data_IF_803483596851
#
_entry.id   IF_803483596851
#
_cell.length_a   1.000
_cell.length_b   1.000
_cell.length_c   1.000
_cell.angle_alpha   90.00
_cell.angle_beta   90.00
_cell.angle_gamma   90.00
#
_symmetry.space_group_name_H-M   'P 1'
#
loop_
_entity.id
_entity.type
_entity.pdbx_description
1 polymer ?
#
# COMPACT_ATOMS: atom_id res chain seq x y z
N UNK A 1 53.94 26.58 5.35
CA UNK A 1 52.65 25.66 5.47
C UNK A 1 51.15 26.22 5.61
N UNK A 2 50.83 27.37 6.57
CA UNK A 2 50.09 27.81 7.23
C UNK A 2 48.96 28.49 5.97
N UNK A 3 49.63 29.17 5.18
CA UNK A 3 48.52 29.86 4.36
C UNK A 3 47.99 29.16 2.76
N UNK A 4 48.37 28.03 2.23
CA UNK A 4 48.01 26.73 1.78
C UNK A 4 46.59 26.28 2.38
N UNK A 5 46.56 25.79 3.48
CA UNK A 5 45.43 25.40 4.40
C UNK A 5 44.16 25.88 4.61
N UNK A 6 44.51 27.40 4.76
CA UNK A 6 43.43 28.44 5.17
C UNK A 6 42.97 28.68 3.31
N UNK A 7 43.60 28.50 2.03
CA UNK A 7 42.50 28.71 0.85
C UNK A 7 41.80 27.58 0.53
N UNK A 8 41.93 26.03 1.21
CA UNK A 8 41.42 24.89 1.26
C UNK A 8 40.50 24.84 1.51
N UNK A 9 40.34 25.52 2.96
CA UNK A 9 38.89 25.49 3.51
C UNK A 9 38.13 26.66 3.13
N UNK A 10 38.81 27.50 2.80
CA UNK A 10 37.89 29.04 1.98
C UNK A 10 36.97 28.33 0.71
N UNK A 11 37.71 27.67 -0.55
CA UNK A 11 36.85 26.98 -1.35
C UNK A 11 35.81 26.00 -1.12
N UNK A 12 36.20 25.35 -0.30
CA UNK A 12 35.06 24.25 0.10
C UNK A 12 33.80 24.86 1.22
N UNK A 13 34.37 26.09 1.38
CA UNK A 13 32.66 26.38 2.17
C UNK A 13 32.18 27.03 1.15
N UNK A 14 32.58 28.06 -0.19
CA UNK A 14 31.77 28.77 -1.03
C UNK A 14 31.02 27.86 -1.86
N UNK A 15 31.79 26.78 -2.41
CA UNK A 15 31.18 25.65 -3.28
C UNK A 15 30.11 25.24 -2.65
N UNK A 16 29.99 24.51 -1.07
CA UNK A 16 28.85 24.42 -0.72
C UNK A 16 27.75 25.59 -0.62
N UNK A 17 27.84 26.56 -0.31
CA UNK A 17 27.26 27.96 -0.62
C UNK A 17 26.74 27.58 -1.75
N UNK A 18 27.39 27.50 -2.84
CA UNK A 18 26.73 27.75 -4.42
C UNK A 18 25.94 26.23 -4.60
N UNK A 19 26.43 25.32 -3.97
CA UNK A 19 25.33 24.06 -3.77
C UNK A 19 23.78 24.87 -3.49
N UNK A 20 23.99 24.88 -2.40
CA UNK A 20 22.49 25.19 -1.59
C UNK A 20 22.11 26.09 -2.44
N UNK A 21 22.21 27.20 -2.99
CA UNK A 21 21.67 28.27 -3.79
C UNK A 21 21.29 28.27 -4.91
N UNK A 22 22.13 26.80 -5.63
CA UNK A 22 21.47 26.46 -6.85
C UNK A 22 20.73 25.21 -6.53
N UNK A 23 20.24 24.93 -5.63
CA UNK A 23 19.32 23.76 -5.37
C UNK A 23 17.92 24.63 -5.19
N UNK A 24 18.18 25.72 -4.47
CA UNK A 24 16.74 26.84 -4.30
C UNK A 24 16.49 27.27 -5.29
N UNK A 25 17.20 27.67 -6.19
CA UNK A 25 16.69 28.60 -7.59
C UNK A 25 15.97 27.62 -8.00
N UNK A 26 15.78 26.36 -8.31
CA UNK A 26 14.82 25.33 -8.85
C UNK A 26 13.06 25.02 -8.28
N UNK A 27 13.18 25.54 -7.02
CA UNK A 27 11.68 25.57 -6.71
C UNK A 27 11.05 26.74 -7.04
N UNK A 28 10.80 27.77 -8.09
CA UNK A 28 9.80 28.53 -8.58
C UNK A 28 9.11 27.65 -9.62
N UNK A 29 8.00 27.38 -8.72
CA UNK A 29 6.96 26.35 -9.56
C UNK A 29 6.18 27.44 -9.54
N UNK A 30 5.50 28.03 -11.01
CA UNK A 30 5.03 28.73 -11.77
C UNK A 30 3.51 28.00 -10.93
N UNK A 31 2.82 29.33 -9.90
CA UNK A 31 1.60 29.04 -9.37
C UNK A 31 0.78 29.23 -10.52
N UNK A 32 0.19 28.56 -10.87
CA UNK A 32 -1.35 28.49 -12.09
C UNK A 32 -2.42 29.09 -11.12
N UNK A 33 -3.06 30.03 -11.88
CA UNK A 33 -4.47 31.18 -10.62
C UNK A 33 -5.65 29.45 -10.63
N UNK A 34 -6.43 29.28 -9.38
CA UNK A 34 -7.16 27.97 -10.01
C UNK A 34 -8.50 28.54 -10.64
N UNK A 35 -8.70 27.45 -11.21
CA UNK A 35 -9.70 27.37 -12.40
C UNK A 35 -11.17 27.98 -11.75
N UNK A 36 -12.15 29.12 -12.61
CA UNK A 36 -13.37 29.54 -11.95
C UNK A 36 -14.04 28.55 -11.70
N UNK A 37 -14.81 28.21 -10.50
CA UNK A 37 -15.95 27.64 -10.22
C UNK A 37 -16.74 27.48 -11.07
N UNK A 38 -16.66 25.83 -11.72
CA UNK A 38 -17.84 25.16 -13.18
C UNK A 38 -18.97 25.05 -11.39
N UNK A 39 -19.90 25.61 -11.15
CA UNK A 39 -20.97 25.18 -9.86
C UNK A 39 -21.38 23.53 -9.65
N UNK A 40 -20.90 23.76 -8.63
CA UNK A 40 -21.69 22.49 -7.65
C UNK A 40 -22.91 22.31 -7.76
N UNK A 41 -23.17 21.26 -8.77
CA UNK A 41 -24.82 20.89 -9.04
C UNK A 41 -25.05 20.44 -7.38
N UNK A 42 -25.38 20.57 -6.69
CA UNK A 42 -26.29 19.96 -5.31
C UNK A 42 -27.36 18.88 -5.73
N UNK A 43 -27.02 17.72 -6.18
CA UNK A 43 -27.92 16.36 -6.24
C UNK A 43 -28.90 16.14 -4.74
N UNK A 44 -29.90 16.67 -4.97
CA UNK A 44 -30.66 16.35 -3.77
C UNK A 44 -31.03 14.70 -3.48
N UNK A 45 -30.39 13.75 -2.64
CA UNK A 45 -29.84 12.09 -2.62
C UNK A 45 -31.96 12.70 -1.81
N UNK A 46 -32.49 11.49 -2.31
CA UNK A 46 -34.24 11.43 -2.28
C UNK A 46 -34.06 10.71 -0.73
N UNK A 47 -34.93 10.62 0.01
CA UNK A 47 -35.22 10.05 1.26
C UNK A 47 -35.11 8.73 1.05
N UNK A 48 -34.22 8.17 2.30
CA UNK A 48 -33.54 6.83 2.30
C UNK A 48 -34.81 5.56 1.99
N UNK A 49 -34.51 4.49 1.17
CA UNK A 49 -35.95 3.95 1.28
C UNK A 49 -35.93 2.84 2.29
N UNK A 50 -37.47 3.07 2.60
CA UNK A 50 -37.71 2.50 3.77
C UNK A 50 -37.04 1.27 3.89
N UNK A 51 -36.65 0.79 5.18
CA UNK A 51 -36.45 -0.98 5.21
C UNK A 51 -37.15 -1.81 5.55
N UNK A 52 -37.22 -2.49 4.22
CA UNK A 52 -38.00 -3.62 3.51
C UNK A 52 -38.61 -4.50 4.88
N UNK A 53 -39.31 -4.82 5.73
CA UNK A 53 -39.94 -5.83 6.71
C UNK A 53 -38.87 -7.18 6.27
N UNK A 54 -38.48 -7.71 7.54
CA UNK A 54 -37.73 -9.26 6.87
C UNK A 54 -39.18 -9.90 6.48
N UNK A 55 -38.78 -10.19 5.56
CA UNK A 55 -39.60 -11.67 5.00
C UNK A 55 -39.33 -12.58 5.91
N UNK A 56 -40.89 -13.35 6.70
CA UNK A 56 -40.12 -14.72 7.38
C UNK A 56 -39.31 -15.54 6.18
N UNK A 57 -38.65 -15.96 6.70
CA UNK A 57 -37.42 -17.38 5.80
C UNK A 57 -38.83 -18.67 6.06
N UNK A 58 -38.68 -18.95 4.57
CA UNK A 58 -39.79 -20.15 4.64
C UNK A 58 -38.51 -21.11 5.24
N UNK A 59 -39.22 -22.30 6.25
CA UNK A 59 -39.09 -22.84 6.91
C UNK A 59 -37.97 -24.28 5.72
N UNK A 60 -36.92 -24.27 6.10
CA UNK A 60 -35.76 -24.91 4.90
C UNK A 60 -36.03 -26.42 5.31
N UNK A 61 -36.71 -27.27 4.49
CA UNK A 61 -36.83 -28.64 5.10
C UNK A 61 -35.30 -29.24 5.09
N UNK A 62 -35.01 -30.34 5.59
CA UNK A 62 -33.18 -30.43 5.83
C UNK A 62 -33.61 -31.48 4.38
N UNK A 63 -32.76 -30.89 3.57
CA UNK A 63 -32.17 -31.46 2.36
C UNK A 63 -30.86 -32.21 2.63
N UNK A 64 -30.95 -33.56 2.96
CA UNK A 64 -29.59 -34.08 2.52
C UNK A 64 -28.64 -33.51 2.00
N UNK A 65 -27.45 -33.15 1.98
CA UNK A 65 -26.27 -32.60 1.73
C UNK A 65 -25.89 -33.24 -0.13
N UNK A 66 -25.96 -32.87 -1.04
CA UNK A 66 -25.39 -34.06 -1.91
C UNK A 66 -24.05 -34.16 -1.53
N UNK A 67 -23.20 -35.71 -1.56
CA UNK A 67 -22.36 -35.97 -1.69
C UNK A 67 -21.26 -35.28 -2.71
N UNK A 68 -20.55 -34.71 -2.04
CA UNK A 68 -19.06 -33.94 -3.17
C UNK A 68 -18.80 -34.75 -3.98
N UNK A 69 -19.35 -34.53 -5.13
CA UNK A 69 -18.49 -35.20 -6.65
C UNK A 69 -17.19 -34.99 -6.76
N UNK A 70 -16.12 -36.04 -6.73
CA UNK A 70 -14.84 -36.44 -6.58
C UNK A 70 -14.72 -35.43 -8.38
N UNK A 71 -14.03 -34.50 -8.33
CA UNK A 71 -13.89 -33.93 -9.65
C UNK A 71 -12.69 -34.38 -9.84
N UNK A 72 -12.30 -35.59 -10.75
CA UNK A 72 -11.02 -35.54 -11.64
C UNK A 72 -10.00 -34.86 -12.09
N UNK A 73 -8.50 -35.14 -10.94
CA UNK A 73 -7.93 -34.49 -11.54
C UNK A 73 -7.71 -33.72 -13.02
N UNK A 74 -7.64 -32.15 -13.30
CA UNK A 74 -7.66 -31.88 -14.83
C UNK A 74 -6.22 -32.25 -15.48
N UNK A 75 -5.78 -33.57 -16.46
CA UNK A 75 -4.35 -33.78 -16.61
C UNK A 75 -3.86 -32.93 -17.44
N UNK A 76 -4.43 -31.58 -18.22
CA UNK A 76 -3.80 -30.45 -19.03
C UNK A 76 -3.66 -29.06 -18.49
N UNK A 77 -3.45 -29.17 -16.91
CA UNK A 77 -3.39 -27.67 -16.23
C UNK A 77 -1.87 -27.12 -16.78
N UNK A 78 -0.90 -27.59 -17.53
CA UNK A 78 0.53 -27.50 -17.50
C UNK A 78 1.00 -25.95 -18.15
N UNK A 79 0.01 -25.79 -18.76
CA UNK A 79 0.58 -24.50 -19.81
C UNK A 79 -0.33 -23.77 -20.78
N UNK A 80 -1.45 -23.63 -19.87
CA UNK A 80 -2.56 -22.51 -20.20
C UNK A 80 -1.89 -21.58 -19.44
N UNK A 81 -1.82 -20.08 -20.72
CA UNK A 81 -0.87 -18.83 -20.47
C UNK A 81 -1.99 -17.97 -19.42
N UNK A 82 -3.28 -18.48 -19.60
CA UNK A 82 -4.39 -17.89 -18.92
C UNK A 82 -4.70 -18.06 -17.48
N UNK A 83 -4.55 -19.57 -17.35
CA UNK A 83 -4.74 -20.36 -15.84
C UNK A 83 -3.48 -19.31 -14.96
N UNK A 84 -2.24 -18.75 -15.57
CA UNK A 84 -1.06 -17.89 -15.03
C UNK A 84 -1.65 -16.64 -14.71
N UNK A 85 -2.66 -16.33 -15.36
CA UNK A 85 -3.19 -14.70 -14.68
C UNK A 85 -4.49 -15.10 -13.90
N UNK A 86 -4.89 -16.18 -13.35
CA UNK A 86 -5.96 -16.62 -12.84
C UNK A 86 -5.09 -16.22 -11.00
N UNK A 87 -5.37 -15.49 -10.00
CA UNK A 87 -4.83 -15.60 -8.96
C UNK A 87 -4.98 -16.17 -7.95
N UNK A 88 -3.73 -17.07 -7.59
CA UNK A 88 -3.73 -18.08 -6.74
C UNK A 88 -4.66 -18.24 -5.36
N UNK A 89 -4.90 -19.48 -5.52
CA UNK A 89 -6.42 -19.64 -4.51
C UNK A 89 -5.24 -18.82 -3.02
N UNK A 90 -6.40 -17.82 -2.18
CA UNK A 90 -5.91 -17.57 -0.66
C UNK A 90 -5.41 -15.86 -1.45
N UNK A 91 -5.47 -15.65 -2.61
CA UNK A 91 -4.83 -14.16 -2.88
C UNK A 91 -6.10 -12.93 -2.58
N UNK A 92 -7.17 -13.21 -2.39
CA UNK A 92 -8.29 -12.41 -1.90
C UNK A 92 -8.13 -11.92 -1.17
N UNK A 93 -7.56 -10.15 -0.62
CA UNK A 93 -8.02 -9.16 0.14
C UNK A 93 -8.41 -9.75 1.66
N UNK A 94 -9.04 -9.99 1.45
CA UNK A 94 -10.62 -10.47 2.63
C UNK A 94 -10.08 -11.94 3.10
N UNK A 95 -9.40 -12.97 2.63
CA UNK A 95 -9.28 -13.67 3.33
C UNK A 95 -7.68 -13.85 3.70
N UNK A 96 -6.84 -13.24 3.22
CA UNK A 96 -5.27 -12.76 3.95
C UNK A 96 -5.44 -12.00 5.29
N UNK A 97 -6.44 -10.77 5.31
CA UNK A 97 -6.47 -10.24 6.22
C UNK A 97 -7.45 -11.65 6.99
N UNK A 98 -8.15 -12.03 7.12
CA UNK A 98 -8.71 -12.85 8.28
C UNK A 98 -7.77 -13.89 8.61
N UNK A 99 -6.63 -13.98 8.00
CA UNK A 99 -6.19 -15.37 7.84
C UNK A 99 -4.45 -14.30 9.10
N UNK A 100 -4.22 -13.28 8.20
CA UNK A 100 -3.61 -12.55 9.48
C UNK A 100 -3.82 -12.18 10.89
N UNK A 101 -5.44 -11.82 10.63
CA UNK A 101 -6.00 -11.91 12.21
C UNK A 101 -6.03 -13.15 13.29
N UNK A 102 -6.24 -14.22 12.42
CA UNK A 102 -5.93 -15.55 13.01
C UNK A 102 -4.58 -15.95 13.39
N UNK A 103 -3.33 -15.43 12.34
CA UNK A 103 -2.22 -16.33 12.96
C UNK A 103 -1.82 -15.59 14.23
N UNK A 104 -1.12 -16.50 14.95
CA UNK A 104 -0.45 -15.72 16.08
C UNK A 104 0.66 -15.52 15.87
N UNK A 105 1.30 -14.35 16.56
CA UNK A 105 2.75 -13.23 16.44
C UNK A 105 4.09 -14.40 17.12
N UNK A 106 4.61 -14.53 16.03
CA UNK A 106 6.27 -14.70 16.36
C UNK A 106 7.18 -13.40 17.08
N UNK A 107 7.04 -13.56 18.79
CA UNK A 107 8.01 -12.15 18.61
C UNK A 107 9.55 -11.95 18.53
N UNK A 108 10.24 -12.89 17.89
CA UNK A 108 11.26 -12.70 17.45
C UNK A 108 11.18 -12.43 15.82
N UNK A 109 10.55 -12.95 15.14
CA UNK A 109 10.69 -13.02 14.46
C UNK A 109 9.41 -11.65 13.74
N UNK A 110 8.33 -11.13 14.36
CA UNK A 110 7.97 -10.36 13.88
C UNK A 110 8.24 -8.79 14.26
N UNK A 111 9.51 -8.61 15.83
CA UNK A 111 10.18 -7.47 15.98
C UNK A 111 11.00 -7.12 14.89
N UNK A 112 11.56 -8.41 14.41
CA UNK A 112 12.85 -7.57 13.36
C UNK A 112 12.07 -7.22 12.02
N UNK A 113 11.70 -8.39 11.45
CA UNK A 113 10.59 -7.74 10.08
C UNK A 113 9.50 -6.34 10.10
N UNK A 114 8.97 -6.58 11.62
CA UNK A 114 8.47 -4.96 11.49
C UNK A 114 9.61 -3.32 11.39
N UNK A 115 10.09 -3.83 12.45
CA UNK A 115 11.32 -2.94 12.00
C UNK A 115 12.07 -2.65 10.23
N UNK A 116 12.37 -3.82 9.90
CA UNK A 116 12.76 -3.79 8.70
C UNK A 116 11.78 -3.41 7.34
N UNK A 117 10.33 -3.50 7.67
CA UNK A 117 9.50 -2.99 6.71
C UNK A 117 9.58 -1.96 6.71
N UNK A 118 9.20 -0.87 8.56
CA UNK A 118 9.65 0.60 9.00
C UNK A 118 10.10 1.43 8.08
N UNK A 119 11.89 0.82 8.15
CA UNK A 119 12.66 1.35 7.44
C UNK A 119 12.90 1.28 5.97
N UNK A 120 12.03 0.04 5.28
CA UNK A 120 11.58 0.21 3.77
C UNK A 120 11.03 1.56 3.08
N UNK A 121 10.16 1.19 4.21
CA UNK A 121 9.10 2.22 3.91
C UNK A 121 9.45 3.65 4.44
N UNK A 122 9.96 3.94 5.11
CA UNK A 122 10.39 6.04 5.19
C UNK A 122 11.01 6.50 4.61
N UNK A 123 11.04 5.80 3.20
CA UNK A 123 12.04 6.33 1.38
C UNK A 123 10.77 6.61 0.88
N UNK A 124 9.58 5.99 1.43
CA UNK A 124 8.46 6.37 -0.06
C UNK A 124 7.62 7.62 0.54
N UNK A 125 7.67 8.81 -0.32
CA UNK A 125 7.55 9.89 -0.29
C UNK A 125 5.76 9.82 0.14
N UNK A 126 5.34 11.33 0.58
CA UNK A 126 3.88 11.35 1.55
C UNK A 126 3.26 10.11 1.57
N UNK A 127 3.61 8.98 2.76
CA UNK A 127 2.95 7.72 2.98
C UNK A 127 2.73 8.56 4.51
N UNK A 128 2.11 8.15 5.25
CA UNK A 128 1.81 8.67 6.74
C UNK A 128 1.15 10.02 7.03
N UNK A 129 0.60 10.83 6.30
CA UNK A 129 0.02 11.93 5.87
C UNK A 129 -0.92 11.85 6.70
N UNK A 130 -0.52 12.21 8.83
CA UNK A 130 -1.53 12.69 9.78
C UNK A 130 -1.84 11.58 10.27
N UNK A 131 -1.45 10.12 9.91
CA UNK A 131 -1.50 8.64 11.15
C UNK A 131 -0.44 8.19 10.43
N UNK A 132 0.01 7.31 11.59
CA UNK A 132 1.32 6.14 12.06
C UNK A 132 0.68 5.50 10.97
N UNK A 133 1.58 5.02 10.18
CA UNK A 133 2.06 4.02 9.61
C UNK A 133 2.42 2.40 10.16
N UNK A 134 0.96 1.89 10.17
CA UNK A 134 0.58 0.08 10.56
C UNK A 134 1.04 -1.11 10.12
N UNK A 135 2.35 -1.63 10.79
CA UNK A 135 3.74 -2.53 10.62
C UNK A 135 3.32 -3.48 11.61
N UNK A 136 2.19 -4.55 11.18
CA UNK A 136 2.02 -5.77 12.88
C UNK A 136 2.75 -7.02 11.67
N UNK A 137 3.67 -7.47 12.00
CA UNK A 137 3.60 -9.20 11.25
C UNK A 137 2.97 -10.34 12.70
N UNK A 138 2.82 -11.63 12.00
CA UNK A 138 2.69 -12.44 12.89
C UNK A 138 3.41 -13.32 12.81
N UNK A 139 3.10 -14.84 12.54
CA UNK A 139 4.17 -15.86 12.24
C UNK A 139 4.52 -16.19 10.97
N UNK A 140 3.91 -15.81 9.91
CA UNK A 140 3.89 -16.22 8.66
C UNK A 140 3.33 -14.92 7.79
N UNK A 141 3.21 -14.06 8.29
CA UNK A 141 2.56 -13.06 7.24
C UNK A 141 3.25 -11.42 7.92
N UNK A 142 2.87 -10.68 7.05
CA UNK A 142 3.07 -8.77 7.70
C UNK A 142 2.48 -8.42 6.81
N UNK A 143 1.82 -7.65 7.27
CA UNK A 143 0.55 -6.62 7.00
C UNK A 143 0.94 -5.58 7.30
N UNK A 144 1.00 -4.56 6.00
CA UNK A 144 1.25 -2.77 6.08
C UNK A 144 -0.25 -2.21 6.16
N UNK A 145 -0.57 -1.44 6.68
CA UNK A 145 -1.58 -0.17 5.82
C UNK A 145 -1.38 1.13 6.60
N UNK A 146 -1.81 2.12 5.54
CA UNK A 146 -1.15 3.23 6.46
C UNK A 146 -1.91 4.15 5.18
N UNK A 147 -1.66 5.83 5.30
CA UNK A 147 -2.58 6.69 4.29
C UNK A 147 -1.49 7.42 3.60
N UNK A 148 -2.26 7.80 2.50
CA UNK A 148 -1.45 8.95 2.01
C UNK A 148 -1.46 9.95 2.01
N UNK A 149 -0.99 11.26 1.68
CA UNK A 149 -1.61 12.77 2.39
C UNK A 149 -2.73 12.96 1.46
N UNK A 150 -3.90 13.24 1.89
CA UNK A 150 -4.70 13.81 1.51
C UNK A 150 -4.73 14.83 0.48
N UNK A 151 -5.66 15.36 -0.77
CA UNK A 151 -5.20 16.39 -1.73
C UNK A 151 -3.73 16.22 -2.56
N UNK A 152 -3.24 15.36 -2.57
CA UNK A 152 -2.09 15.29 -3.24
C UNK A 152 -2.24 15.55 -4.77
N UNK A 153 -1.30 16.41 -5.61
CA UNK A 153 -1.39 16.55 -7.09
C UNK A 153 -1.63 14.85 -7.37
N UNK A 154 -1.80 14.97 -8.77
CA UNK A 154 -2.28 12.94 -8.82
C UNK A 154 -1.08 13.00 -9.20
N UNK A 155 0.09 13.55 -10.20
CA UNK A 155 1.24 12.95 -10.57
C UNK A 155 2.10 12.67 -9.19
N UNK A 156 2.04 12.75 -7.80
CA UNK A 156 2.66 12.97 -6.41
C UNK A 156 1.52 11.38 -6.18
N UNK A 157 0.61 11.54 -6.16
CA UNK A 157 -0.48 10.02 -6.08
C UNK A 157 0.17 8.59 -6.68
N UNK A 158 0.55 9.33 -7.97
CA UNK A 158 0.84 8.33 -9.10
C UNK A 158 1.82 7.67 -8.56
N UNK A 159 3.13 8.43 -8.08
CA UNK A 159 4.21 7.97 -8.09
C UNK A 159 4.25 7.51 -6.45
N UNK A 160 3.98 8.12 -5.24
CA UNK A 160 3.61 7.25 -4.56
C UNK A 160 3.42 5.98 -4.74
N UNK A 161 2.68 5.61 -5.17
CA UNK A 161 1.89 4.51 -5.75
C UNK A 161 2.71 3.71 -6.24
N UNK A 162 3.48 4.15 -7.09
CA UNK A 162 4.68 2.77 -8.25
C UNK A 162 5.59 3.04 -6.71
N UNK A 163 5.95 3.81 -5.90
CA UNK A 163 6.55 3.39 -4.89
C UNK A 163 6.55 2.18 -4.00
N UNK A 164 4.98 2.14 -3.85
CA UNK A 164 4.16 1.20 -2.82
C UNK A 164 4.55 -0.13 -3.80
N UNK A 165 4.56 0.19 -5.13
CA UNK A 165 4.06 -1.63 -5.80
C UNK A 165 5.53 -1.71 -6.12
N UNK A 166 6.30 -0.81 -6.30
CA UNK A 166 7.85 -0.90 -7.37
C UNK A 166 8.94 -2.07 -6.75
N UNK A 167 10.23 -2.23 -7.52
CA UNK A 167 10.98 -3.53 -7.60
C UNK A 167 11.98 -2.70 -6.25
N UNK A 168 11.63 -1.31 -5.94
CA UNK A 168 12.88 -1.24 -4.84
C UNK A 168 12.35 -1.58 -3.48
N UNK A 169 10.96 -1.33 -3.36
CA UNK A 169 10.29 -1.82 -1.90
C UNK A 169 10.29 -3.16 -2.00
N UNK A 170 9.90 -4.00 -3.16
CA UNK A 170 9.73 -5.54 -3.52
C UNK A 170 11.21 -5.95 -2.81
N UNK A 171 12.59 -5.57 -3.52
CA UNK A 171 14.13 -6.18 -2.94
C UNK A 171 14.27 -6.01 -1.29
N UNK A 172 14.03 -4.49 -1.03
CA UNK A 172 14.07 -4.47 -0.32
C UNK A 172 13.33 -5.64 1.34
N UNK A 173 12.22 -5.65 0.79
CA UNK A 173 11.31 -7.06 1.84
C UNK A 173 11.58 -8.23 1.33
N UNK A 174 12.35 -8.35 -0.07
CA UNK A 174 13.12 -9.39 -0.06
C UNK A 174 14.55 -9.79 0.66
N UNK A 175 15.13 -9.08 0.88
CA UNK A 175 16.59 -8.89 2.14
C UNK A 175 15.92 -9.46 3.55
N UNK A 176 14.31 -9.19 3.48
CA UNK A 176 14.33 -9.21 4.48
C UNK A 176 13.99 -10.96 5.10
N UNK A 177 13.26 -11.92 4.14
CA UNK A 177 12.94 -13.04 4.23
C UNK A 177 11.29 -13.20 3.15
N UNK A 178 11.27 -11.52 2.81
CA UNK A 178 9.43 -11.85 2.82
C UNK A 178 9.31 -11.51 1.09
N UNK A 179 7.93 -12.15 1.02
CA UNK A 179 7.81 -11.91 -0.54
C UNK A 179 6.20 -11.24 -0.36
N UNK A 180 6.05 -10.18 -1.38
CA UNK A 180 5.13 -9.46 -1.69
C UNK A 180 3.75 -10.68 -2.18
N UNK A 181 3.15 -10.57 -1.21
CA UNK A 181 1.51 -11.26 -1.88
C UNK A 181 0.64 -10.49 -2.79
N UNK A 182 0.18 -9.07 -2.52
CA UNK A 182 -0.65 -8.34 -2.20
C UNK A 182 -0.41 -7.10 -1.73
N UNK A 183 -0.62 -5.61 -3.01
CA UNK A 183 -0.69 -4.37 -2.83
C UNK A 183 -2.15 -3.54 -3.35
N UNK A 184 -3.39 -3.45 -2.14
CA UNK A 184 -4.30 -2.53 -2.68
C UNK A 184 -4.28 -1.46 -2.23
N UNK A 185 -5.10 -0.62 -2.71
CA UNK A 185 -5.20 0.74 -3.10
C UNK A 185 -6.57 0.87 -2.35
N UNK A 186 -7.32 2.14 -1.85
CA UNK A 186 -8.46 2.78 -1.83
C UNK A 186 -8.33 3.82 -1.10
N UNK A 187 -9.64 4.17 -0.44
CA UNK A 187 -10.12 6.11 0.11
C UNK A 187 -10.83 5.30 1.19
N UNK A 188 -10.84 5.48 2.20
CA UNK A 188 -11.36 6.06 3.73
C UNK A 188 -11.52 7.13 3.98
N UNK A 189 -13.00 7.56 3.85
CA UNK A 189 -13.04 8.98 4.84
C UNK A 189 -12.19 10.02 4.20
N UNK A 190 -12.33 10.19 2.36
CA UNK A 190 -11.99 10.81 1.53
C UNK A 190 -10.41 10.81 1.87
N UNK A 191 -9.62 10.20 2.60
CA UNK A 191 -8.41 9.97 2.61
C UNK A 191 -7.69 8.57 1.78
N UNK A 192 -6.75 8.68 0.64
CA UNK A 192 -6.29 7.34 -0.51
C UNK A 192 -5.59 6.70 0.97
N UNK A 193 -6.03 5.48 1.02
CA UNK A 193 -5.35 3.75 1.91
C UNK A 193 -4.67 3.31 0.87
N UNK A 194 -3.74 2.83 1.85
CA UNK A 194 -3.06 1.57 1.16
C UNK A 194 -2.86 0.35 2.07
N UNK A 195 -2.93 -1.17 2.07
CA UNK A 195 -2.64 -2.03 2.43
C UNK A 195 -1.48 -2.95 1.74
N UNK A 196 -0.10 -3.79 1.84
CA UNK A 196 0.08 -4.33 1.53
C UNK A 196 0.73 -5.77 2.44
N UNK A 197 0.19 -6.78 1.92
CA UNK A 197 1.02 -8.04 2.75
C UNK A 197 1.86 -9.14 1.99
N UNK A 198 2.91 -9.10 3.14
CA UNK A 198 3.69 -10.14 2.62
C UNK A 198 3.48 -11.09 3.60
N UNK A 199 4.08 -12.47 2.91
CA UNK A 199 4.44 -13.60 3.24
C UNK A 199 5.89 -14.18 3.52
N UNK A 200 6.36 -14.93 4.70
CA UNK A 200 7.49 -15.22 4.98
C UNK A 200 8.02 -16.18 3.98
N UNK A 201 8.74 -16.43 3.21
CA UNK A 201 9.61 -17.37 2.56
C UNK A 201 10.32 -18.39 3.04
#
# INVERSE_FOLDING_TARGET
MMAKRIWAVLFGVVAVAMIVWWVGRRQAIPVTPPPADTGVRVVRVGPPPQPSQPQPLPTRMPHAAPAPLAVPPNPGAGDDPVAQLIPPAGSDPAQLHARFRAEPRDPAWAARNEAGLRNALADVPQIGGGNALAVRCATSLCEVSGTMTPGLPEADGNRTMQALQGDALSRRAATLGLDGRMTSFGSSNGRPTFLLIYTRK
#
